data_IF_310174497088
#
_entry.id   IF_310174497088
#
_cell.length_a   1.000
_cell.length_b   1.000
_cell.length_c   1.000
_cell.angle_alpha   90.00
_cell.angle_beta   90.00
_cell.angle_gamma   90.00
#
_symmetry.space_group_name_H-M   'P 1'
#
loop_
_entity.id
_entity.type
_entity.pdbx_description
1 polymer ?
#
# COMPACT_ATOMS: atom_id res chain seq x y z
N UNK A 1 -1.67 -5.73 -3.35
CA UNK A 1 -0.92 -4.25 -4.53
C UNK A 1 -1.88 -3.48 -5.06
N UNK A 2 -1.81 -2.14 -4.43
CA UNK A 2 -2.72 -0.92 -4.55
C UNK A 2 -1.84 0.28 -5.24
N UNK A 3 -3.02 1.23 -5.58
CA UNK A 3 -2.49 2.25 -6.03
C UNK A 3 -1.43 3.04 -5.37
N UNK A 4 -1.12 3.15 -4.56
CA UNK A 4 -0.35 3.57 -3.85
C UNK A 4 0.37 2.61 -3.55
N UNK A 5 1.02 1.59 -3.81
CA UNK A 5 2.02 0.97 -4.17
C UNK A 5 2.63 0.86 -5.45
N UNK A 6 2.05 1.40 -5.92
CA UNK A 6 2.41 1.53 -7.47
C UNK A 6 2.58 2.92 -7.84
N UNK A 7 2.00 3.83 -7.31
CA UNK A 7 2.73 5.09 -7.27
C UNK A 7 4.14 5.18 -6.32
N UNK A 8 4.20 4.51 -5.28
CA UNK A 8 5.56 4.31 -4.69
C UNK A 8 6.52 3.94 -5.37
N UNK A 9 6.26 2.68 -5.72
CA UNK A 9 7.17 1.82 -6.86
C UNK A 9 7.33 2.86 -8.03
N UNK A 10 6.78 3.91 -8.97
CA UNK A 10 7.16 4.92 -9.68
C UNK A 10 8.39 6.19 -9.20
N UNK A 11 7.72 6.67 -7.84
CA UNK A 11 8.71 7.88 -7.02
C UNK A 11 10.08 6.98 -7.16
N UNK A 12 10.57 5.67 -6.76
CA UNK A 12 11.59 4.88 -6.61
C UNK A 12 12.39 4.86 -7.74
N UNK A 13 12.01 4.85 -8.94
CA UNK A 13 12.56 4.92 -10.09
C UNK A 13 12.95 6.14 -10.31
N UNK A 14 12.20 7.26 -10.10
CA UNK A 14 12.49 7.93 -10.65
C UNK A 14 14.06 9.00 -9.28
N UNK A 15 13.43 8.46 -7.86
CA UNK A 15 14.49 8.33 -7.44
C UNK A 15 16.19 7.96 -7.56
N UNK A 16 15.99 6.63 -8.30
CA UNK A 16 16.60 5.78 -8.63
C UNK A 16 17.63 6.68 -10.25
N UNK A 17 16.97 7.18 -10.91
CA UNK A 17 17.81 7.77 -11.77
C UNK A 17 17.89 9.34 -11.39
N UNK A 18 17.43 9.99 -10.53
CA UNK A 18 17.96 11.15 -9.87
C UNK A 18 19.29 10.72 -9.25
N UNK A 19 19.00 10.12 -8.19
CA UNK A 19 20.65 9.35 -7.46
C UNK A 19 21.75 9.08 -8.78
N UNK A 20 21.75 8.03 -9.44
CA UNK A 20 22.80 8.17 -10.72
C UNK A 20 22.99 9.35 -11.43
N UNK A 21 21.83 9.59 -11.59
CA UNK A 21 22.55 11.65 -12.24
C UNK A 21 23.49 12.27 -10.99
N UNK A 22 23.08 12.41 -10.05
CA UNK A 22 24.16 13.36 -8.85
C UNK A 22 25.10 12.28 -8.97
N UNK A 23 25.56 11.00 -9.33
CA UNK A 23 26.90 10.41 -9.40
C UNK A 23 27.56 10.36 -10.31
N UNK A 24 27.28 11.19 -11.37
CA UNK A 24 27.50 11.40 -12.40
C UNK A 24 28.13 12.92 -12.96
N UNK A 25 27.39 13.53 -12.28
CA UNK A 25 28.03 15.38 -12.25
C UNK A 25 28.34 15.48 -10.73
N UNK A 26 29.45 16.91 -11.43
CA UNK A 26 29.88 17.45 -9.91
C UNK A 26 28.84 18.73 -9.47
N UNK A 27 28.93 18.95 -8.17
CA UNK A 27 27.75 19.97 -7.36
C UNK A 27 27.56 21.59 -8.01
N UNK A 28 28.70 21.84 -9.12
CA UNK A 28 28.72 22.82 -9.77
C UNK A 28 27.97 22.60 -11.11
N UNK A 29 27.88 21.80 -11.62
CA UNK A 29 26.98 21.47 -12.72
C UNK A 29 25.80 21.86 -12.50
N UNK A 30 25.11 22.78 -13.64
CA UNK A 30 23.85 22.90 -13.88
C UNK A 30 22.96 22.32 -13.74
N UNK A 31 23.05 21.47 -13.61
CA UNK A 31 21.80 20.12 -13.47
C UNK A 31 21.64 19.99 -12.04
N UNK A 32 23.19 20.34 -11.21
CA UNK A 32 22.93 19.51 -10.01
C UNK A 32 22.11 19.87 -8.88
N UNK A 33 21.12 21.29 -8.93
CA UNK A 33 20.19 22.08 -8.16
C UNK A 33 18.66 21.29 -8.42
N UNK A 34 18.34 21.14 -10.00
CA UNK A 34 17.65 20.59 -10.58
C UNK A 34 17.28 19.42 -9.94
N UNK A 35 18.33 18.50 -9.97
CA UNK A 35 18.09 16.91 -9.18
C UNK A 35 18.07 16.79 -7.98
N UNK A 36 18.62 17.54 -7.22
CA UNK A 36 18.44 17.87 -5.92
C UNK A 36 17.06 18.35 -5.74
N UNK A 37 16.47 19.11 -5.96
CA UNK A 37 15.01 19.52 -6.42
C UNK A 37 13.94 18.59 -6.63
N UNK A 38 14.27 18.12 -7.59
CA UNK A 38 13.37 16.37 -8.22
C UNK A 38 13.41 15.76 -7.12
N UNK A 39 15.17 15.46 -6.57
CA UNK A 39 14.79 14.15 -5.57
C UNK A 39 13.73 14.60 -4.41
N UNK A 40 13.99 16.14 -3.82
CA UNK A 40 13.09 16.63 -2.62
C UNK A 40 11.61 16.50 -3.18
N UNK A 41 11.31 16.70 -4.20
CA UNK A 41 9.58 16.75 -4.95
C UNK A 41 9.54 15.42 -4.60
N UNK A 42 10.07 14.40 -5.38
CA UNK A 42 9.67 12.70 -4.78
C UNK A 42 9.95 12.54 -3.64
N UNK A 43 10.27 12.94 -2.91
CA UNK A 43 10.19 12.40 -1.10
C UNK A 43 9.20 13.06 -0.72
N UNK A 44 8.94 14.20 -0.66
CA UNK A 44 7.57 14.62 0.04
C UNK A 44 5.93 13.98 -0.81
N UNK A 45 6.09 13.74 -2.19
CA UNK A 45 5.21 12.99 -2.80
C UNK A 45 5.15 11.74 -2.20
N UNK A 46 6.27 10.89 -1.99
CA UNK A 46 5.71 9.73 -1.47
C UNK A 46 5.17 9.91 0.24
N UNK A 47 5.64 10.72 1.14
CA UNK A 47 5.06 11.39 2.76
C UNK A 47 3.19 11.40 1.93
N UNK A 48 3.38 12.24 1.02
CA UNK A 48 1.94 12.70 1.17
C UNK A 48 0.80 11.76 0.87
N UNK A 49 1.47 10.83 -0.34
CA UNK A 49 0.92 8.99 -0.56
C UNK A 49 0.42 8.63 0.57
N UNK A 50 1.42 8.51 1.65
CA UNK A 50 0.89 7.68 2.35
C UNK A 50 0.45 8.21 3.43
N UNK A 51 -0.21 8.88 3.77
CA UNK A 51 -0.60 10.41 4.90
C UNK A 51 -1.89 10.31 4.04
N UNK A 52 -2.20 10.26 2.44
CA UNK A 52 -3.54 10.16 1.91
C UNK A 52 -3.67 8.51 2.35
N UNK A 53 -2.84 7.67 2.14
CA UNK A 53 -3.51 6.50 2.04
C UNK A 53 -4.10 5.74 3.77
N UNK A 54 -3.11 6.43 4.54
CA UNK A 54 -3.67 6.24 5.72
C UNK A 54 -4.47 7.00 6.83
N UNK A 55 -5.55 8.13 5.56
CA UNK A 55 -6.33 8.76 5.89
C UNK A 55 -7.42 7.84 5.21
N UNK A 56 -7.35 7.71 4.22
CA UNK A 56 -8.59 6.48 3.40
C UNK A 56 -8.59 5.01 3.94
N UNK A 57 -7.06 4.79 4.35
CA UNK A 57 -7.91 3.41 5.11
C UNK A 57 -8.16 3.43 6.41
N UNK A 58 -8.61 4.98 6.93
CA UNK A 58 -9.73 4.99 8.02
C UNK A 58 -10.93 4.53 7.83
N UNK A 59 -10.99 3.14 7.36
CA UNK A 59 -12.85 2.79 6.80
C UNK A 59 -13.06 2.84 8.75
N UNK A 60 -14.60 2.92 8.53
CA UNK A 60 -15.25 3.07 9.88
C UNK A 60 -15.48 2.02 10.37
N UNK A 61 -14.43 1.53 11.43
CA UNK A 61 -14.87 -0.08 11.73
C UNK A 61 -16.06 0.34 12.62
N UNK A 62 -17.52 -0.43 12.49
CA UNK A 62 -18.59 -0.26 13.23
C UNK A 62 -18.56 -1.30 13.62
N UNK A 63 -17.64 -1.60 15.14
CA UNK A 63 -18.17 -2.61 16.12
C UNK A 63 -19.77 -2.77 15.97
N UNK A 64 -19.98 -4.15 16.09
CA UNK A 64 -20.97 -4.74 15.46
C UNK A 64 -20.90 -6.23 17.01
N UNK A 65 -21.85 -5.94 17.95
CA UNK A 65 -22.16 -6.84 18.44
C UNK A 65 -22.61 -8.26 18.01
N UNK A 66 -21.78 -8.87 18.31
CA UNK A 66 -21.70 -10.03 17.09
C UNK A 66 -22.17 -11.68 18.18
N UNK A 67 -23.24 -12.40 17.68
CA UNK A 67 -23.50 -13.50 18.56
C UNK A 67 -22.48 -14.55 17.82
N UNK A 68 -21.56 -14.76 18.71
CA UNK A 68 -20.64 -16.10 18.27
C UNK A 68 -21.10 -17.03 17.77
N UNK A 69 -22.22 -17.64 18.22
CA UNK A 69 -22.57 -19.08 18.12
C UNK A 69 -23.38 -18.91 17.01
N UNK A 70 -24.23 -18.01 16.45
CA UNK A 70 -24.67 -17.84 15.22
C UNK A 70 -24.26 -17.91 13.90
N UNK A 71 -23.14 -17.10 14.05
CA UNK A 71 -22.36 -16.50 13.40
C UNK A 71 -20.71 -17.69 13.20
N UNK A 72 -20.76 -19.04 13.94
CA UNK A 72 -20.07 -20.08 13.63
C UNK A 72 -21.06 -21.01 13.04
N UNK A 73 -22.15 -20.82 13.51
CA UNK A 73 -23.76 -21.56 12.68
C UNK A 73 -23.60 -21.49 11.24
N UNK A 74 -23.57 -20.15 10.84
CA UNK A 74 -23.49 -19.72 9.35
C UNK A 74 -22.48 -20.07 8.62
N UNK A 75 -21.59 -20.08 9.15
CA UNK A 75 -20.21 -20.36 8.72
C UNK A 75 -20.17 -21.73 8.25
N UNK A 76 -20.21 -22.62 9.33
CA UNK A 76 -20.62 -23.87 8.95
C UNK A 76 -21.64 -24.69 8.15
N UNK A 77 -22.72 -24.09 8.08
CA UNK A 77 -23.83 -24.33 6.64
C UNK A 77 -23.17 -24.20 5.61
N UNK A 78 -22.01 -22.65 5.39
CA UNK A 78 -22.05 -22.64 4.55
C UNK A 78 -20.61 -22.89 3.43
N UNK A 79 -19.63 -23.72 5.11
CA UNK A 79 -18.60 -24.83 4.24
C UNK A 79 -19.34 -25.87 4.18
N UNK A 80 -20.43 -25.91 4.96
CA UNK A 80 -20.84 -27.46 4.08
C UNK A 80 -21.58 -27.55 2.85
N UNK A 81 -21.74 -26.63 2.40
CA UNK A 81 -22.85 -26.68 1.22
C UNK A 81 -21.07 -26.44 -0.11
N UNK A 82 -20.22 -25.66 0.55
CA UNK A 82 -19.16 -25.74 -0.40
C UNK A 82 -18.28 -26.82 -0.50
N UNK A 83 -18.19 -27.63 0.24
CA UNK A 83 -17.45 -29.20 0.70
C UNK A 83 -18.05 -29.84 0.69
N UNK A 84 -18.88 -30.24 0.21
CA UNK A 84 -19.99 -31.54 -0.23
C UNK A 84 -20.13 -32.23 0.47
N UNK A 85 -20.49 -33.95 0.85
CA UNK A 85 -20.91 -34.55 1.36
C UNK A 85 -19.77 -35.93 2.42
N UNK A 86 -18.49 -34.94 1.63
CA UNK A 86 -17.20 -36.11 2.04
C UNK A 86 -16.45 -35.54 3.44
N UNK A 87 -16.81 -34.51 4.01
CA UNK A 87 -16.12 -33.82 4.97
C UNK A 87 -16.93 -33.64 6.10
N UNK A 88 -16.47 -34.53 7.26
CA UNK A 88 -17.25 -34.66 8.53
C UNK A 88 -16.59 -33.36 9.46
N UNK A 89 -17.27 -32.53 10.21
CA UNK A 89 -17.12 -31.25 11.39
C UNK A 89 -16.70 -32.18 12.40
N UNK A 90 -15.82 -32.56 12.98
CA UNK A 90 -15.60 -33.22 14.59
C UNK A 90 -15.24 -32.49 15.41
#
# INVERSE_FOLDING_TARGET
GGVAHDFNNMLNVILGHVGLGLLDIDEKHSLHDHLVEIRSAAERSAELTEQLLAFASRQVIEPRLLDLNETIEDMIKMLRRLIGEGIEFV
#
